data_IF_902473674294
#
_entry.id   IF_902473674294
#
_cell.length_a   1.000
_cell.length_b   1.000
_cell.length_c   1.000
_cell.angle_alpha   90.00
_cell.angle_beta   90.00
_cell.angle_gamma   90.00
#
_symmetry.space_group_name_H-M   'P 1'
#
loop_
_entity.id
_entity.type
_entity.pdbx_description
1 polymer ?
#
# COMPACT_ATOMS: atom_id res chain seq x y z
N UNK A 1 -29.42 16.39 -18.31
CA UNK A 1 -28.79 18.18 -17.59
C UNK A 1 -28.73 17.64 -15.94
N UNK A 2 -28.25 18.56 -15.40
CA UNK A 2 -28.08 18.70 -14.23
C UNK A 2 -29.19 17.67 -12.91
N UNK A 3 -30.47 17.75 -13.18
CA UNK A 3 -31.11 17.00 -12.19
C UNK A 3 -31.46 15.21 -12.71
N UNK A 4 -31.01 15.00 -14.24
CA UNK A 4 -30.64 13.97 -14.40
C UNK A 4 -29.64 12.88 -13.89
N UNK A 5 -28.62 14.10 -13.84
CA UNK A 5 -26.95 13.93 -13.15
C UNK A 5 -27.43 13.75 -11.72
N UNK A 6 -28.08 14.38 -11.25
CA UNK A 6 -28.44 14.30 -9.57
C UNK A 6 -29.06 12.73 -9.03
N UNK A 7 -30.21 12.81 -9.97
CA UNK A 7 -30.86 11.27 -9.41
C UNK A 7 -30.02 9.94 -9.73
N UNK A 8 -28.97 10.13 -10.70
CA UNK A 8 -28.24 8.86 -11.00
C UNK A 8 -26.81 8.53 -9.94
N UNK A 9 -26.25 10.18 -9.67
CA UNK A 9 -26.04 9.63 -7.94
C UNK A 9 -27.15 9.16 -7.36
N UNK A 10 -27.97 9.82 -6.59
CA UNK A 10 -28.79 9.31 -6.11
C UNK A 10 -28.92 7.81 -5.97
N UNK A 11 -28.99 7.17 -7.17
CA UNK A 11 -29.77 6.26 -7.15
C UNK A 11 -28.21 5.45 -7.41
N UNK A 12 -27.29 5.64 -8.11
CA UNK A 12 -26.05 5.06 -7.80
C UNK A 12 -25.28 4.27 -6.15
N UNK A 13 -25.62 5.73 -4.68
CA UNK A 13 -25.49 5.55 -3.96
C UNK A 13 -26.37 4.69 -2.94
N UNK A 14 -27.93 4.15 -3.67
CA UNK A 14 -28.96 3.91 -2.92
C UNK A 14 -29.40 4.75 -1.80
N UNK A 15 -29.32 6.32 -2.11
CA UNK A 15 -30.47 6.93 -1.12
C UNK A 15 -31.41 8.16 -1.76
N UNK A 16 -32.33 7.46 -1.36
CA UNK A 16 -33.86 8.95 -1.86
C UNK A 16 -32.72 10.62 -2.15
N UNK A 17 -33.49 10.65 -3.30
CA UNK A 17 -33.26 12.64 -3.67
C UNK A 17 -33.87 13.53 -2.62
N UNK A 18 -34.88 13.17 -1.78
CA UNK A 18 -35.13 14.25 -0.42
C UNK A 18 -34.07 14.35 0.84
N UNK A 19 -33.33 12.99 1.01
CA UNK A 19 -32.66 12.47 1.96
C UNK A 19 -31.07 12.81 1.91
N UNK A 20 -31.03 12.92 0.16
CA UNK A 20 -29.23 13.53 -0.28
C UNK A 20 -29.30 14.93 0.46
N UNK A 21 -30.83 15.72 -0.32
CA UNK A 21 -30.87 17.01 -0.58
C UNK A 21 -30.66 17.39 1.32
N UNK A 22 -31.25 16.59 2.27
CA UNK A 22 -31.37 17.17 3.05
C UNK A 22 -30.08 17.18 4.27
N UNK A 23 -29.33 15.59 3.81
CA UNK A 23 -27.89 15.78 4.39
C UNK A 23 -27.01 17.26 3.50
N UNK A 24 -27.37 17.67 2.87
CA UNK A 24 -26.45 18.44 2.34
C UNK A 24 -27.15 20.10 2.72
N UNK A 25 -27.81 20.06 3.56
CA UNK A 25 -29.02 21.12 4.10
C UNK A 25 -29.46 22.04 3.07
N UNK A 26 -30.07 21.22 2.25
CA UNK A 26 -30.94 21.74 0.93
C UNK A 26 -32.49 21.33 1.25
N UNK A 27 -33.69 22.08 0.97
CA UNK A 27 -35.04 21.96 0.84
C UNK A 27 -35.23 21.46 -0.22
N UNK A 28 -36.10 20.17 0.02
CA UNK A 28 -36.95 19.67 -0.95
C UNK A 28 -37.53 20.26 -1.53
N UNK A 29 -38.18 21.73 -1.63
CA UNK A 29 -38.85 22.69 -2.90
C UNK A 29 -37.67 22.79 -3.77
N UNK A 30 -36.53 23.08 -3.20
CA UNK A 30 -35.17 23.47 -4.36
C UNK A 30 -34.83 21.97 -5.06
N UNK A 31 -35.03 20.76 -4.79
CA UNK A 31 -35.08 19.26 -5.70
C UNK A 31 -35.92 19.64 -6.68
N UNK A 32 -37.20 19.83 -5.84
CA UNK A 32 -39.01 19.96 -6.43
C UNK A 32 -38.62 20.75 -7.74
N UNK A 33 -37.85 21.95 -7.55
CA UNK A 33 -37.62 23.36 -8.67
C UNK A 33 -36.62 22.55 -9.42
N UNK A 34 -35.40 22.40 -9.35
CA UNK A 34 -34.53 21.57 -10.51
C UNK A 34 -35.43 20.66 -11.69
N UNK A 35 -36.32 19.47 -10.64
CA UNK A 35 -37.28 18.49 -11.75
C UNK A 35 -37.81 19.61 -12.48
N UNK A 36 -38.79 20.38 -12.19
CA UNK A 36 -39.54 20.84 -12.74
C UNK A 36 -39.25 21.76 -13.92
N UNK A 37 -38.07 22.71 -13.76
CA UNK A 37 -37.92 23.77 -14.46
C UNK A 37 -36.63 23.55 -15.09
N UNK A 38 -35.80 22.45 -14.76
CA UNK A 38 -35.01 21.97 -15.64
C UNK A 38 -33.63 23.11 -15.02
N UNK A 39 -34.13 23.65 -13.90
CA UNK A 39 -32.79 25.47 -13.72
C UNK A 39 -31.51 24.52 -13.11
N UNK A 40 -30.45 24.80 -13.31
CA UNK A 40 -29.50 24.79 -13.36
C UNK A 40 -29.03 25.29 -11.30
N UNK A 41 -28.61 24.59 -10.42
CA UNK A 41 -28.64 25.53 -9.35
C UNK A 41 -27.42 26.47 -9.16
N UNK A 42 -27.43 27.24 -8.20
CA UNK A 42 -25.96 28.53 -8.12
C UNK A 42 -24.81 27.38 -7.81
N UNK A 43 -23.65 28.50 -7.74
CA UNK A 43 -22.02 27.59 -7.88
C UNK A 43 -21.98 27.43 -6.28
N UNK A 44 -22.77 27.69 -5.78
CA UNK A 44 -22.67 27.03 -4.32
C UNK A 44 -23.09 25.99 -3.84
N UNK A 45 -24.32 25.74 -4.41
CA UNK A 45 -25.39 24.81 -4.46
C UNK A 45 -24.81 23.76 -5.37
N UNK A 46 -24.00 23.47 -6.34
CA UNK A 46 -22.94 23.02 -7.21
C UNK A 46 -21.77 22.52 -6.37
N UNK A 47 -21.28 23.08 -5.96
CA UNK A 47 -19.93 23.05 -5.18
C UNK A 47 -20.19 21.86 -3.89
N UNK A 48 -21.63 21.95 -3.01
CA UNK A 48 -22.27 21.16 -2.29
C UNK A 48 -22.60 20.07 -2.66
N UNK A 49 -23.17 20.14 -3.83
CA UNK A 49 -23.58 18.58 -4.44
C UNK A 49 -22.14 17.79 -5.23
N UNK A 50 -21.35 19.10 -5.40
CA UNK A 50 -19.97 18.14 -5.86
C UNK A 50 -19.12 17.65 -4.57
N UNK A 51 -18.80 18.41 -3.52
CA UNK A 51 -18.18 17.98 -2.31
C UNK A 51 -19.18 16.82 -2.18
N UNK A 52 -20.55 16.32 -1.73
CA UNK A 52 -21.26 15.34 -1.01
C UNK A 52 -21.21 14.16 -1.93
N UNK A 53 -20.81 14.04 -3.35
CA UNK A 53 -20.95 12.74 -4.22
C UNK A 53 -19.67 12.46 -4.56
N UNK A 54 -18.50 13.97 -4.46
CA UNK A 54 -17.46 13.52 -4.82
C UNK A 54 -17.17 12.99 -6.41
N UNK A 55 -18.14 14.49 -7.27
CA UNK A 55 -17.92 13.77 -8.59
C UNK A 55 -17.62 15.96 -9.02
N UNK A 56 -16.56 16.28 -10.00
CA UNK A 56 -16.88 17.13 -10.57
C UNK A 56 -17.69 18.36 -10.79
N UNK A 57 -17.84 19.50 -10.87
CA UNK A 57 -19.10 20.23 -10.81
C UNK A 57 -19.51 20.39 -12.47
N UNK A 58 -18.17 20.26 -13.28
CA UNK A 58 -18.39 19.91 -14.79
C UNK A 58 -19.33 18.70 -15.25
N UNK A 59 -18.75 17.54 -14.66
CA UNK A 59 -19.82 16.72 -14.42
C UNK A 59 -21.43 16.42 -14.07
N UNK A 60 -21.70 16.97 -13.08
CA UNK A 60 -22.86 17.64 -12.59
C UNK A 60 -23.96 18.39 -13.46
N UNK A 61 -22.84 19.26 -14.47
CA UNK A 61 -23.59 20.21 -15.78
C UNK A 61 -23.65 19.70 -16.76
N UNK A 62 -23.02 17.81 -16.91
CA UNK A 62 -23.00 17.80 -18.11
C UNK A 62 -21.99 18.13 -19.40
N UNK A 63 -21.11 18.91 -18.72
CA UNK A 63 -20.05 18.89 -19.67
C UNK A 63 -19.45 17.30 -19.37
N UNK A 64 -19.32 16.75 -20.52
CA UNK A 64 -18.13 15.81 -20.84
C UNK A 64 -17.03 16.49 -20.42
N UNK A 65 -16.82 16.26 -18.92
CA UNK A 65 -15.85 15.89 -18.75
C UNK A 65 -14.77 15.45 -18.94
N UNK A 66 -13.62 15.58 -19.60
CA UNK A 66 -12.94 13.98 -20.52
C UNK A 66 -12.70 13.35 -18.84
N UNK A 67 -13.31 12.70 -19.17
CA UNK A 67 -12.65 11.03 -18.25
C UNK A 67 -11.46 11.50 -17.78
N UNK A 68 -10.38 11.30 -16.94
CA UNK A 68 -9.13 11.46 -17.28
C UNK A 68 -9.00 9.84 -17.03
N UNK A 69 -9.75 9.24 -17.63
CA UNK A 69 -9.62 7.65 -18.27
C UNK A 69 -9.36 7.89 -19.80
N UNK A 70 -8.60 8.62 -20.27
CA UNK A 70 -8.29 8.36 -21.80
C UNK A 70 -7.31 6.75 -21.00
N UNK A 71 -7.63 5.54 -21.51
CA UNK A 71 -7.27 4.74 -21.44
C UNK A 71 -5.63 5.21 -22.26
N UNK A 72 -4.78 5.97 -21.58
CA UNK A 72 -3.36 6.13 -22.31
C UNK A 72 -2.47 4.04 -22.34
N UNK A 73 -2.99 3.72 -23.78
CA UNK A 73 -1.89 2.48 -23.75
C UNK A 73 -0.56 3.19 -23.38
N UNK A 74 -0.56 2.00 -22.65
CA UNK A 74 0.62 1.89 -21.69
C UNK A 74 1.38 1.48 -22.51
N UNK A 75 2.58 1.52 -22.56
CA UNK A 75 3.92 1.53 -23.07
C UNK A 75 3.83 -0.67 -23.04
N UNK A 76 4.18 -1.04 -24.26
CA UNK A 76 4.09 -2.35 -24.01
C UNK A 76 4.99 -3.33 -22.83
N UNK A 77 3.96 -3.71 -22.04
CA UNK A 77 5.25 -4.49 -20.60
C UNK A 77 5.15 -3.69 -19.55
N UNK A 78 4.08 -2.46 -19.48
CA UNK A 78 4.02 -1.35 -18.92
C UNK A 78 2.63 -1.92 -17.91
N UNK A 79 2.69 -2.04 -16.96
CA UNK A 79 1.96 -2.60 -15.43
C UNK A 79 1.09 -1.23 -15.07
N UNK A 80 -0.05 -0.76 -14.84
CA UNK A 80 -1.00 0.33 -14.48
C UNK A 80 -0.86 0.53 -13.11
N UNK A 81 -0.48 1.50 -12.71
CA UNK A 81 -0.09 1.82 -11.54
C UNK A 81 -1.55 1.65 -10.90
N UNK A 82 -1.51 0.94 -9.48
CA UNK A 82 -2.85 0.99 -9.06
C UNK A 82 -2.52 1.48 -7.30
N UNK A 83 -3.19 2.73 -6.83
CA UNK A 83 -2.98 2.93 -5.60
C UNK A 83 -3.45 2.16 -5.03
N UNK A 84 -4.13 1.48 -4.74
CA UNK A 84 -4.69 0.14 -3.84
C UNK A 84 -3.90 -0.61 -3.18
N UNK A 85 -2.53 -1.20 -4.24
CA UNK A 85 -1.60 -1.82 -4.35
C UNK A 85 -0.30 -1.50 -3.20
N UNK A 86 -0.29 -0.94 -2.45
CA UNK A 86 0.74 -0.27 -1.72
C UNK A 86 1.45 -1.00 -0.55
N UNK A 87 2.37 -0.90 0.01
CA UNK A 87 2.85 -1.79 0.87
C UNK A 87 4.02 -0.82 1.73
N UNK A 88 3.30 -0.88 3.12
CA UNK A 88 4.38 0.16 4.16
C UNK A 88 5.46 -0.10 4.07
N UNK A 89 6.23 1.02 3.94
CA UNK A 89 8.01 0.99 3.86
C UNK A 89 8.28 0.90 5.42
N UNK A 90 9.15 0.42 6.11
CA UNK A 90 9.70 0.43 7.72
C UNK A 90 10.91 0.66 7.55
N UNK A 91 11.00 1.67 8.59
CA UNK A 91 12.19 1.54 8.88
C UNK A 91 13.43 1.11 9.64
N UNK A 92 12.90 0.12 10.71
CA UNK A 92 13.12 -0.52 11.45
C UNK A 92 11.88 -1.63 12.10
N UNK A 93 12.29 -3.18 12.11
CA UNK A 93 11.63 -4.04 12.84
C UNK A 93 12.09 -4.53 13.91
N UNK A 94 11.65 -4.24 15.49
CA UNK A 94 12.07 -4.93 16.36
C UNK A 94 11.35 -5.41 17.68
N UNK A 95 11.57 -6.40 17.94
CA UNK A 95 10.44 -6.86 19.20
C UNK A 95 9.62 -6.46 19.93
N UNK A 96 8.77 -6.00 20.34
CA UNK A 96 7.94 -5.47 21.52
C UNK A 96 6.86 -4.56 21.00
N UNK A 97 7.70 -3.99 19.79
CA UNK A 97 6.57 -2.89 18.83
C UNK A 97 5.62 -3.32 18.08
N UNK A 98 4.80 -3.46 17.74
CA UNK A 98 3.76 -3.92 16.56
C UNK A 98 4.81 -3.22 15.29
N UNK A 99 4.93 -4.04 14.41
CA UNK A 99 5.59 -4.50 13.12
C UNK A 99 5.25 -3.23 12.24
N UNK A 100 3.29 -2.99 12.47
CA UNK A 100 2.97 -1.86 11.93
C UNK A 100 2.35 -0.46 12.61
N UNK A 101 3.55 -0.24 13.64
CA UNK A 101 3.09 1.02 14.73
C UNK A 101 3.16 1.97 13.42
N UNK A 102 2.41 3.04 13.48
CA UNK A 102 3.02 3.99 12.51
C UNK A 102 4.34 5.22 12.32
N UNK A 103 4.44 4.96 14.22
CA UNK A 103 5.80 5.70 14.02
C UNK A 103 7.23 4.43 13.95
N UNK A 104 7.03 3.46 13.17
CA UNK A 104 7.69 2.51 12.46
C UNK A 104 7.61 2.28 10.67
N UNK A 105 6.35 3.63 10.42
CA UNK A 105 6.14 3.49 8.59
C UNK A 105 6.88 5.01 8.33
N UNK A 106 7.32 4.45 7.58
CA UNK A 106 8.17 5.43 7.14
C UNK A 106 7.25 6.22 5.46
N UNK A 107 6.46 5.95 5.28
CA UNK A 107 5.71 5.53 3.73
C UNK A 107 5.33 4.53 3.00
N UNK A 108 4.38 4.92 2.17
CA UNK A 108 3.97 3.26 1.20
C UNK A 108 4.50 3.52 0.07
N UNK A 109 4.53 2.47 -0.26
CA UNK A 109 5.67 2.38 -1.82
C UNK A 109 4.71 1.33 -2.73
N UNK A 110 4.17 1.50 -3.81
CA UNK A 110 3.81 0.07 -4.66
C UNK A 110 4.21 -0.58 -5.11
N UNK A 111 3.27 -2.26 -4.81
CA UNK A 111 3.81 -3.11 -5.10
C UNK A 111 3.44 -3.61 -6.16
N UNK A 112 3.42 -5.01 -7.44
CA UNK A 112 3.36 -5.17 -8.38
C UNK A 112 2.29 -6.67 -8.26
N UNK A 113 2.47 -6.90 -6.79
CA UNK A 113 1.97 -8.85 -6.98
C UNK A 113 0.64 -8.48 -5.72
N UNK A 114 -0.08 -9.67 -6.45
CA UNK A 114 -1.66 -8.83 -6.07
C UNK A 114 -2.06 -10.87 -5.85
N UNK A 115 -1.39 -11.53 -5.19
CA UNK A 115 -1.46 -13.02 -4.55
C UNK A 115 -2.07 -13.18 -3.22
N UNK A 116 -2.59 -11.84 -2.61
CA UNK A 116 -3.53 -11.76 -1.58
C UNK A 116 -2.42 -11.94 0.33
N UNK A 117 -1.24 -12.17 -0.27
CA UNK A 117 -0.25 -12.09 0.85
C UNK A 117 -0.08 -10.42 1.50
N UNK A 118 0.66 -10.68 2.70
CA UNK A 118 0.55 -9.61 3.14
C UNK A 118 2.54 -9.05 2.71
N UNK A 119 2.25 -7.52 2.39
CA UNK A 119 3.52 -7.09 1.83
C UNK A 119 4.22 -6.26 2.88
N UNK A 120 5.81 -5.59 2.97
CA UNK A 120 5.95 -4.67 3.47
C UNK A 120 7.28 -4.21 2.80
N UNK A 121 7.83 -3.40 2.55
CA UNK A 121 9.50 -3.07 2.27
C UNK A 121 9.57 -2.38 3.58
N UNK A 122 11.20 -2.63 3.46
CA UNK A 122 11.88 -2.29 4.64
C UNK A 122 13.62 -2.25 4.28
N UNK A 123 14.11 -1.06 4.55
CA UNK A 123 15.23 -0.27 4.43
C UNK A 123 15.68 -1.35 4.98
N UNK A 124 17.46 -1.41 3.88
CA UNK A 124 18.45 -1.91 4.45
C UNK A 124 19.36 -1.02 5.52
N UNK A 125 20.29 -1.64 6.09
CA UNK A 125 20.84 -1.18 7.47
C UNK A 125 21.99 -2.00 7.27
N UNK A 126 23.29 -1.24 7.13
CA UNK A 126 24.65 -2.18 6.38
C UNK A 126 24.95 -2.66 5.68
N UNK A 127 26.16 -3.69 5.40
CA UNK A 127 27.01 -4.54 4.27
C UNK A 127 26.54 -5.42 4.18
N UNK A 128 25.94 -6.42 4.99
CA UNK A 128 25.95 -7.70 5.13
C UNK A 128 26.03 -8.70 4.25
N UNK A 129 25.26 -8.17 3.19
CA UNK A 129 24.42 -8.38 2.07
C UNK A 129 24.59 -7.74 0.49
N UNK A 130 26.15 -6.86 0.72
CA UNK A 130 26.43 -6.22 -0.50
C UNK A 130 26.64 -6.88 -1.23
N UNK A 131 27.82 -7.75 -1.47
CA UNK A 131 27.88 -9.11 -2.61
C UNK A 131 26.58 -9.88 -3.42
N UNK A 132 25.59 -9.63 -2.75
CA UNK A 132 24.46 -10.30 -3.55
C UNK A 132 23.59 -8.72 -4.13
N UNK A 133 24.46 -7.22 -3.79
CA UNK A 133 23.25 -6.52 -4.79
C UNK A 133 22.52 -5.58 -3.38
N UNK A 134 22.77 -6.20 -2.58
CA UNK A 134 21.18 -5.79 -1.16
C UNK A 134 22.74 -4.61 -0.40
N UNK A 135 22.67 -3.37 -0.87
CA UNK A 135 23.15 -2.26 -0.02
C UNK A 135 22.75 -1.82 1.03
N UNK A 136 23.30 -0.62 1.95
CA UNK A 136 22.59 -0.25 2.71
C UNK A 136 21.92 1.42 1.66
N UNK A 137 20.77 1.60 2.82
CA UNK A 137 19.33 2.48 2.35
C UNK A 137 18.54 1.79 0.87
N UNK A 138 19.27 0.54 0.30
CA UNK A 138 18.04 -0.20 -0.88
C UNK A 138 17.09 -0.75 0.40
N UNK A 139 15.87 -0.69 -0.72
CA UNK A 139 14.62 -1.26 -0.10
C UNK A 139 14.41 -2.57 -0.49
N UNK A 140 14.20 -3.75 0.53
CA UNK A 140 13.48 -4.90 0.18
C UNK A 140 12.41 -5.15 0.56
N UNK A 141 11.64 -5.42 -0.43
CA UNK A 141 10.10 -6.41 -0.45
C UNK A 141 10.04 -7.40 0.19
N UNK A 142 9.05 -7.99 1.14
CA UNK A 142 9.41 -8.52 2.21
C UNK A 142 7.92 -9.39 1.97
N UNK A 143 7.94 -10.36 1.68
CA UNK A 143 6.33 -11.20 1.56
C UNK A 143 6.24 -11.67 3.19
N UNK A 144 5.60 -11.42 3.88
CA UNK A 144 4.93 -11.78 5.37
C UNK A 144 4.95 -13.43 5.35
N UNK A 145 5.62 -14.00 5.79
CA UNK A 145 5.65 -15.58 6.34
C UNK A 145 6.33 -15.97 7.45
N UNK A 146 5.84 -17.07 8.39
CA UNK A 146 6.46 -17.65 9.61
C UNK A 146 8.01 -18.63 9.17
N UNK A 147 7.73 -18.89 7.57
CA UNK A 147 8.59 -19.87 7.02
C UNK A 147 9.45 -19.68 6.08
N UNK A 148 10.44 -20.35 5.67
CA UNK A 148 11.29 -20.02 4.36
C UNK A 148 12.16 -21.47 4.08
N UNK A 149 12.59 -21.58 2.84
CA UNK A 149 13.00 -22.47 2.67
C UNK A 149 14.42 -22.70 2.71
N UNK A 150 15.37 -23.53 2.90
CA UNK A 150 16.94 -23.76 3.06
C UNK A 150 17.40 -22.77 1.98
N UNK A 151 18.32 -21.86 2.23
CA UNK A 151 18.95 -21.17 0.63
C UNK A 151 18.37 -20.28 0.62
N UNK A 152 16.75 -19.68 1.06
CA UNK A 152 15.98 -18.25 0.52
C UNK A 152 17.21 -17.19 1.73
N UNK A 153 16.41 -16.24 1.12
CA UNK A 153 16.96 -14.90 1.63
C UNK A 153 15.74 -14.31 2.66
N UNK A 154 16.04 -14.03 3.81
CA UNK A 154 15.01 -14.23 4.66
C UNK A 154 15.06 -12.80 5.77
N UNK A 155 14.03 -11.89 5.58
CA UNK A 155 14.24 -11.24 7.05
C UNK A 155 13.91 -12.04 8.27
N UNK A 156 14.93 -11.95 9.34
CA UNK A 156 15.01 -13.00 10.73
C UNK A 156 15.49 -12.19 11.84
N UNK A 157 14.11 -12.75 12.57
CA UNK A 157 14.91 -12.31 14.70
C UNK A 157 15.27 -12.72 15.30
N UNK A 158 16.38 -12.51 15.96
CA UNK A 158 17.09 -12.95 16.92
C UNK A 158 17.11 -12.39 18.45
N UNK A 159 16.44 -13.40 19.19
CA UNK A 159 16.35 -13.27 20.61
C UNK A 159 14.94 -11.50 20.80
N UNK A 160 14.60 -11.70 19.52
CA UNK A 160 13.43 -10.31 20.05
C UNK A 160 14.68 -8.63 19.73
N UNK A 161 15.69 -8.87 18.97
CA UNK A 161 16.53 -8.04 18.56
C UNK A 161 16.02 -7.60 17.41
N UNK A 162 16.64 -6.45 16.67
CA UNK A 162 16.38 -6.14 15.27
C UNK A 162 16.68 -7.04 14.05
N UNK A 163 15.33 -7.05 13.31
CA UNK A 163 15.79 -7.64 12.22
C UNK A 163 16.86 -7.62 11.37
N UNK A 164 17.42 -8.60 11.06
CA UNK A 164 18.21 -8.46 9.82
C UNK A 164 18.28 -9.58 8.67
N UNK A 165 18.67 -9.52 7.48
CA UNK A 165 18.38 -9.81 6.09
C UNK A 165 19.79 -10.79 5.93
N UNK A 166 19.53 -12.30 5.93
CA UNK A 166 20.62 -13.03 5.71
C UNK A 166 20.12 -13.96 5.00
N UNK A 167 20.53 -15.01 3.88
CA UNK A 167 20.51 -16.69 3.88
C UNK A 167 19.86 -17.25 4.92
N UNK A 168 18.83 -17.58 4.63
CA UNK A 168 18.18 -18.53 6.03
C UNK A 168 18.52 -20.01 5.68
N UNK A 169 18.80 -21.06 6.37
CA UNK A 169 19.02 -22.34 6.39
C UNK A 169 18.70 -23.15 8.19
N UNK A 170 18.25 -24.10 7.76
CA UNK A 170 17.64 -24.94 9.30
C UNK A 170 17.84 -26.18 9.05
N UNK A 171 18.76 -26.93 9.61
CA UNK A 171 18.57 -28.39 9.80
C UNK A 171 18.20 -29.06 11.73
N UNK A 172 17.36 -29.58 11.61
CA UNK A 172 16.90 -29.89 13.17
C UNK A 172 16.60 -28.55 13.72
N UNK A 173 17.18 -28.77 15.09
CA UNK A 173 17.34 -27.39 15.95
C UNK A 173 18.47 -26.50 15.54
N UNK A 174 19.59 -26.80 14.72
CA UNK A 174 20.23 -25.50 14.11
C UNK A 174 19.91 -24.71 12.66
N UNK A 175 19.92 -23.49 13.15
CA UNK A 175 19.42 -22.37 12.17
C UNK A 175 20.85 -21.79 11.65
N UNK A 176 21.48 -21.78 10.76
CA UNK A 176 22.67 -21.21 9.99
C UNK A 176 22.02 -20.05 9.09
N UNK A 177 22.17 -18.43 9.68
CA UNK A 177 22.40 -17.37 9.16
C UNK A 177 23.22 -16.84 8.33
N UNK A 178 23.77 -17.08 7.24
CA UNK A 178 24.20 -16.67 6.06
C UNK A 178 24.85 -15.65 5.47
N UNK A 179 25.39 -14.37 5.80
CA UNK A 179 25.66 -13.16 5.14
C UNK A 179 26.09 -13.23 3.68
N UNK A 180 26.14 -12.29 2.84
CA UNK A 180 26.98 -12.78 1.65
C UNK A 180 27.79 -11.34 1.31
N UNK A 181 29.00 -11.08 2.21
CA UNK A 181 29.40 -9.68 1.89
C UNK A 181 30.87 -9.52 1.13
N UNK A 182 31.26 -8.31 0.91
CA UNK A 182 32.60 -8.29 0.02
C UNK A 182 33.22 -8.56 1.91
N UNK A 183 33.08 -7.62 2.87
CA UNK A 183 33.25 -7.54 4.18
C UNK A 183 33.58 -8.80 5.04
N UNK A 184 34.63 -9.49 4.98
CA UNK A 184 35.07 -10.49 5.73
C UNK A 184 34.50 -10.27 7.99
N UNK A 185 34.43 -8.98 8.02
CA UNK A 185 33.98 -9.17 9.01
C UNK A 185 32.23 -10.11 9.42
N UNK A 186 32.09 -10.15 8.17
CA UNK A 186 30.30 -10.93 8.21
C UNK A 186 30.61 -12.64 8.03
N UNK A 187 30.48 -12.89 9.23
CA UNK A 187 30.59 -14.62 9.21
C UNK A 187 29.07 -15.19 9.60
N UNK A 188 29.07 -16.38 8.95
CA UNK A 188 27.89 -17.13 9.05
C UNK A 188 27.61 -17.16 10.52
N UNK A 189 26.56 -17.37 11.17
CA UNK A 189 25.95 -17.37 12.76
C UNK A 189 24.99 -18.87 12.57
N UNK A 190 25.41 -19.33 13.57
CA UNK A 190 24.81 -20.46 14.18
C UNK A 190 24.00 -20.30 15.18
N UNK A 191 22.91 -20.58 15.20
CA UNK A 191 21.92 -20.36 16.33
C UNK A 191 21.11 -22.13 16.86
N UNK A 192 21.37 -22.28 18.25
CA UNK A 192 20.47 -23.42 18.32
C UNK A 192 18.96 -23.28 18.40
N UNK A 193 18.06 -23.40 18.46
CA UNK A 193 16.92 -23.03 18.54
C UNK A 193 16.05 -23.93 20.14
N UNK A 194 17.01 -24.25 20.54
CA UNK A 194 17.04 -25.13 21.64
C UNK A 194 16.82 -23.70 22.95
N UNK A 195 17.85 -23.05 22.63
CA UNK A 195 18.74 -21.84 23.40
C UNK A 195 18.25 -20.27 22.96
N UNK A 196 17.96 -20.12 21.47
CA UNK A 196 17.68 -18.83 21.09
C UNK A 196 16.52 -19.12 20.48
N UNK A 197 15.94 -18.08 20.55
CA UNK A 197 14.51 -17.55 19.64
C UNK A 197 15.03 -16.84 18.51
N UNK A 198 14.94 -18.06 17.33
CA UNK A 198 14.94 -17.40 16.03
C UNK A 198 13.71 -17.28 15.36
N UNK A 199 13.18 -16.15 14.53
CA UNK A 199 11.87 -16.16 14.20
C UNK A 199 11.80 -15.60 12.63
N UNK A 200 11.73 -16.12 11.23
CA UNK A 200 11.43 -16.03 10.32
C UNK A 200 10.26 -14.96 10.36
N UNK A 201 10.37 -13.87 10.12
CA UNK A 201 9.72 -12.22 9.84
C UNK A 201 8.94 -12.58 8.37
N UNK A 202 9.68 -13.00 6.83
CA UNK A 202 9.55 -13.28 6.22
C UNK A 202 10.12 -13.13 4.61
N UNK A 203 9.77 -13.71 3.59
CA UNK A 203 11.24 -13.80 2.51
C UNK A 203 11.07 -12.55 1.99
N UNK A 204 12.40 -12.47 1.17
CA UNK A 204 12.88 -11.41 0.64
C UNK A 204 12.41 -11.67 -0.91
N UNK A 205 11.58 -10.53 -1.62
CA UNK A 205 11.29 -11.37 -3.19
C UNK A 205 11.25 -9.95 -4.19
N UNK A 206 12.02 -8.93 -3.43
CA UNK A 206 12.10 -7.88 -4.24
C UNK A 206 13.21 -7.32 -3.31
N UNK A 207 14.44 -6.48 -4.59
CA UNK A 207 15.10 -5.28 -4.02
C UNK A 207 15.26 -4.47 -4.69
N UNK A 208 14.91 -2.43 -4.31
CA UNK A 208 15.11 -1.84 -5.15
C UNK A 208 16.26 -0.82 -4.85
N UNK A 209 16.19 -0.20 -5.58
CA UNK A 209 17.99 0.58 -5.97
C UNK A 209 17.54 2.08 -5.26
N UNK A 210 17.85 2.92 -4.36
CA UNK A 210 17.59 3.97 -4.13
C UNK A 210 18.92 5.24 -3.85
N UNK A 211 18.99 5.74 -5.09
CA UNK A 211 19.89 7.25 -5.63
C UNK A 211 19.67 7.88 -5.21
#
# INVERSE_FOLDING_TARGET
>A
MFYDCYTALCQARGISRSRAAQEMGLSNSTVTKWKNTGATPSGETLARVSAYFGVPVGELLGEAVPSVQEERKLPEGAVPFDPALTAPLLGTVRAGLPMYAEENIEGYIPITRKDGARYFWLRVRGDSMNAVGISENDEILVREQPEVENGQLAVVMVNGNEATVKYFRQEGSLVVLTPKSFNPVHQPQIYDLKRVQVRVVGLVVECRKVF
#
